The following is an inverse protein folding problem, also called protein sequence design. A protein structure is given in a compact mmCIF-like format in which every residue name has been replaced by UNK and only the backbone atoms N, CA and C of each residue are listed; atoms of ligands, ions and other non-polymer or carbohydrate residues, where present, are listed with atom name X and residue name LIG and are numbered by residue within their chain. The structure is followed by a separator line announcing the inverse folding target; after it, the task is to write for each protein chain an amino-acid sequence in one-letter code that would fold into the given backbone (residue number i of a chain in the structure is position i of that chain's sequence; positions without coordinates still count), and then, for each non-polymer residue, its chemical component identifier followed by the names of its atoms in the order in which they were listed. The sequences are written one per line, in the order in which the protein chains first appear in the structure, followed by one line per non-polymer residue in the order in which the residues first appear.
data_IF_253250142001
#
_entry.id   IF_253250142001
#
_cell.length_a   1.000
_cell.length_b   1.000
_cell.length_c   1.000
_cell.angle_alpha   90.00
_cell.angle_beta   90.00
_cell.angle_gamma   90.00
#
_symmetry.space_group_name_H-M   'P 1'
#
loop_
_entity.id
_entity.type
_entity.pdbx_description
1 polymer ?
#
# COMPACT_ATOMS: atom_id res chain seq x y z
N UNK A 1 -19.30 10.55 4.12
CA UNK A 1 -19.24 10.04 5.21
C UNK A 1 -17.38 9.86 5.65
N UNK A 2 -17.39 9.82 6.61
CA UNK A 2 -16.03 9.34 6.74
C UNK A 2 -15.57 8.10 7.19
N UNK A 3 -13.63 7.66 6.86
CA UNK A 3 -13.63 6.53 7.14
C UNK A 3 -13.39 6.12 8.86
N UNK A 4 -14.35 5.12 9.55
CA UNK A 4 -14.38 5.09 10.31
C UNK A 4 -13.64 4.13 11.39
N UNK A 5 -12.64 3.28 10.86
CA UNK A 5 -11.41 3.11 11.20
C UNK A 5 -11.89 1.30 11.87
N UNK A 6 -13.10 1.22 11.08
CA UNK A 6 -13.18 -0.15 11.19
C UNK A 6 -12.01 -1.01 10.20
N UNK A 7 -12.10 -2.45 10.73
CA UNK A 7 -10.75 -3.21 9.76
C UNK A 7 -11.78 -4.05 8.68
N UNK A 8 -13.07 -3.82 8.41
CA UNK A 8 -13.68 -4.10 7.56
C UNK A 8 -13.67 -3.05 6.21
N UNK A 9 -13.21 -1.99 7.09
CA UNK A 9 -12.76 -0.69 5.60
C UNK A 9 -11.61 -0.52 5.35
N UNK A 10 -10.69 -1.44 6.25
CA UNK A 10 -9.25 -1.28 5.48
C UNK A 10 -9.11 -2.89 4.13
N UNK A 11 -10.12 -3.87 5.16
CA UNK A 11 -10.08 -5.24 4.44
C UNK A 11 -11.33 -5.79 3.42
N UNK A 12 -11.64 -4.93 2.69
CA UNK A 12 -12.98 -5.45 2.50
C UNK A 12 -13.35 -5.11 0.82
N UNK A 13 -14.44 -5.44 0.55
CA UNK A 13 -14.22 -5.80 -1.35
C UNK A 13 -14.24 -4.46 -1.45
N UNK A 14 -13.98 -3.54 -1.13
CA UNK A 14 -13.96 -1.74 -1.50
C UNK A 14 -12.25 -1.50 -2.20
N UNK A 15 -11.51 -2.52 -1.43
CA UNK A 15 -9.70 -2.12 -1.81
C UNK A 15 -9.39 -2.74 -2.82
N UNK A 16 -8.79 -1.73 -3.61
CA UNK A 16 -8.47 -2.04 -5.02
C UNK A 16 -7.01 -3.14 -4.76
N UNK A 17 -7.06 -4.20 -4.99
CA UNK A 17 -5.89 -5.35 -5.01
C UNK A 17 -4.82 -4.70 -6.03
N UNK A 18 -5.17 -4.59 -6.80
CA UNK A 18 -4.29 -4.20 -8.67
C UNK A 18 -3.53 -2.98 -8.03
N UNK A 19 -3.68 -2.31 -7.24
CA UNK A 19 -3.14 -1.00 -6.53
C UNK A 19 -2.05 -1.18 -5.58
N UNK A 20 -3.02 -2.25 -4.99
CA UNK A 20 -1.63 -2.66 -3.83
C UNK A 20 -0.96 -3.72 -4.18
N UNK A 21 -1.00 -4.59 -5.29
CA UNK A 21 0.39 -5.35 -5.89
C UNK A 21 1.18 -4.54 -6.36
N UNK A 22 0.59 -3.31 -7.17
CA UNK A 22 1.66 -2.44 -7.55
C UNK A 22 2.58 -1.65 -6.59
N UNK A 23 1.68 -1.20 -5.77
CA UNK A 23 2.49 -0.50 -4.40
C UNK A 23 3.73 -1.50 -3.61
N UNK A 24 3.10 -2.83 -3.58
CA UNK A 24 4.21 -3.77 -3.00
C UNK A 24 5.55 -3.64 -3.65
N UNK A 25 5.28 -4.25 -5.19
CA UNK A 25 6.09 -4.88 -6.29
C UNK A 25 6.89 -3.24 -6.26
N UNK A 26 6.96 -2.14 -6.53
CA UNK A 26 7.29 -0.76 -6.50
C UNK A 26 8.08 -0.76 -5.19
N UNK A 27 8.05 -0.96 -4.06
CA UNK A 27 8.53 -0.60 -2.60
C UNK A 27 9.23 -2.07 -2.84
N UNK A 28 9.44 -3.27 -3.26
CA UNK A 28 10.56 -3.88 -3.29
C UNK A 28 11.85 -3.67 -4.09
N UNK A 29 11.19 -2.95 -5.48
CA UNK A 29 11.86 -2.74 -6.55
C UNK A 29 13.24 -1.84 -5.73
N UNK A 30 12.52 -0.81 -5.16
CA UNK A 30 12.91 0.62 -4.56
C UNK A 30 14.50 0.05 -3.78
N UNK A 31 13.68 -0.86 -2.88
CA UNK A 31 14.61 -1.31 -1.84
C UNK A 31 15.36 -2.46 -2.40
N UNK A 32 15.06 -3.64 -3.65
CA UNK A 32 16.22 -3.99 -4.32
C UNK A 32 17.45 -3.60 -4.69
N UNK A 33 16.63 -1.99 -5.30
CA UNK A 33 17.94 -1.43 -6.32
C UNK A 33 18.76 -0.70 -5.00
N UNK A 34 18.36 0.11 -4.42
CA UNK A 34 18.65 0.68 -3.01
C UNK A 34 18.19 0.44 -1.59
N UNK A 35 19.08 -0.46 -1.18
CA UNK A 35 18.35 -0.56 0.38
C UNK A 35 17.98 0.70 1.19
N UNK A 36 19.20 1.34 1.31
CA UNK A 36 18.72 2.90 2.46
C UNK A 36 17.65 3.86 1.80
N UNK A 37 17.11 3.15 0.85
CA UNK A 37 16.17 4.42 0.43
C UNK A 37 14.50 4.23 1.38
N UNK A 38 13.67 5.34 1.53
CA UNK A 38 12.74 5.62 2.51
C UNK A 38 11.88 6.26 1.51
N UNK A 39 10.69 5.19 1.30
CA UNK A 39 9.41 5.37 0.54
C UNK A 39 8.40 5.77 1.57
N UNK A 40 7.08 6.71 1.14
CA UNK A 40 6.41 7.40 2.29
C UNK A 40 5.20 7.55 1.14
N UNK A 41 4.19 7.18 2.08
CA UNK A 41 2.95 7.05 1.49
C UNK A 41 1.77 7.84 2.19
N UNK A 42 1.16 9.06 1.19
CA UNK A 42 0.33 10.00 1.75
C UNK A 42 -0.91 9.48 2.27
#
# INVERSE_FOLDING_TARGET
EGFSGDYHEYFGLQVDEDALVYLMLANHLVHTLYPDSITVAE
#
